data_IF_715962517484
#
_entry.id   IF_715962517484
#
_cell.length_a   1.000
_cell.length_b   1.000
_cell.length_c   1.000
_cell.angle_alpha   90.00
_cell.angle_beta   90.00
_cell.angle_gamma   90.00
#
_symmetry.space_group_name_H-M   'P 1'
#
loop_
_entity.id
_entity.type
_entity.pdbx_description
1 polymer ?
#
# COMPACT_ATOMS: atom_id res chain seq x y z
N UNK A 1 -10.02 -25.61 -5.81
CA UNK A 1 -10.13 -25.13 -4.42
C UNK A 1 -11.23 -24.04 -5.42
N UNK A 2 -12.66 -23.63 -4.73
CA UNK A 2 -13.59 -22.44 -4.57
C UNK A 2 -13.53 -21.65 -3.65
N UNK A 3 -13.20 -20.85 -3.03
CA UNK A 3 -13.61 -19.88 -2.25
C UNK A 3 -14.59 -19.18 -2.68
N UNK A 4 -15.31 -19.05 -1.08
CA UNK A 4 -16.69 -18.11 -1.10
C UNK A 4 -16.46 -16.51 -2.09
N UNK A 5 -17.27 -16.71 -2.72
CA UNK A 5 -17.79 -15.71 -3.78
C UNK A 5 -18.26 -14.46 -2.54
N UNK A 6 -17.53 -13.47 -2.31
CA UNK A 6 -18.38 -12.04 -1.22
C UNK A 6 -18.76 -10.71 -1.96
N UNK A 7 -18.47 -10.89 -3.62
CA UNK A 7 -18.72 -10.03 -4.17
C UNK A 7 -18.84 -9.93 -5.91
N UNK A 8 -19.55 -9.96 -6.82
CA UNK A 8 -19.49 -9.93 -8.31
C UNK A 8 -20.44 -8.80 -9.13
N UNK A 9 -19.66 -8.31 -9.76
CA UNK A 9 -20.50 -7.51 -10.88
C UNK A 9 -20.20 -7.48 -12.36
N UNK A 10 -21.24 -7.62 -12.94
CA UNK A 10 -21.11 -7.41 -14.93
C UNK A 10 -21.11 -6.34 -15.36
N UNK A 11 -19.37 -6.14 -16.00
CA UNK A 11 -18.74 -4.62 -16.21
C UNK A 11 -19.06 -4.60 -17.81
N UNK A 12 -19.75 -3.49 -18.25
CA UNK A 12 -19.73 -3.49 -19.64
C UNK A 12 -18.65 -2.54 -20.14
N UNK A 13 -18.43 -1.71 -19.54
CA UNK A 13 -16.73 -1.04 -20.11
C UNK A 13 -15.56 -1.34 -19.42
N UNK A 14 -14.45 -0.75 -19.78
CA UNK A 14 -12.72 -1.31 -19.75
C UNK A 14 -12.43 -1.25 -18.10
N UNK A 15 -13.41 -0.81 -17.37
CA UNK A 15 -13.09 -0.25 -16.17
C UNK A 15 -13.90 -0.71 -14.79
N UNK A 16 -13.68 -1.23 -13.86
CA UNK A 16 -14.61 -0.85 -13.09
C UNK A 16 -13.75 -0.99 -11.51
N UNK A 17 -14.26 0.18 -10.93
CA UNK A 17 -13.72 0.52 -9.31
C UNK A 17 -14.53 0.00 -7.97
N UNK A 18 -14.23 -0.84 -7.26
CA UNK A 18 -14.14 -1.42 -6.11
C UNK A 18 -14.30 -0.87 -4.86
N UNK A 19 -15.20 -0.41 -3.89
CA UNK A 19 -14.86 0.76 -2.26
C UNK A 19 -15.05 -0.85 -1.85
N UNK A 20 -13.87 -1.34 -1.20
CA UNK A 20 -13.29 -2.47 -0.36
C UNK A 20 -13.93 -2.64 1.20
N UNK A 21 -14.43 -1.12 1.59
CA UNK A 21 -14.60 -0.93 3.07
C UNK A 21 -16.30 -1.22 2.68
N UNK A 22 -16.93 -1.24 1.27
CA UNK A 22 -18.18 -1.42 1.67
C UNK A 22 -18.93 -2.88 1.63
N UNK A 23 -17.37 -4.13 1.45
CA UNK A 23 -17.84 -5.36 0.62
C UNK A 23 -17.64 -6.12 2.15
N UNK A 24 -17.39 -5.67 3.42
CA UNK A 24 -17.12 -6.60 4.87
C UNK A 24 -16.14 -7.20 5.10
N UNK A 25 -14.89 -6.87 4.33
CA UNK A 25 -13.75 -7.35 4.19
C UNK A 25 -12.91 -7.70 6.16
N UNK A 26 -13.00 -9.28 5.92
CA UNK A 26 -12.08 -9.08 7.08
C UNK A 26 -10.46 -9.19 6.99
N UNK A 27 -9.77 -8.47 8.44
CA UNK A 27 -8.42 -8.44 8.44
C UNK A 27 -7.79 -9.79 8.22
N UNK A 28 -6.55 -9.87 8.04
CA UNK A 28 -5.69 -11.08 7.84
C UNK A 28 -6.66 -12.07 7.03
N UNK A 29 -7.26 -11.91 6.09
CA UNK A 29 -7.98 -13.19 5.03
C UNK A 29 -7.64 -12.66 3.66
N UNK A 30 -7.25 -13.72 3.42
CA UNK A 30 -6.59 -13.66 1.66
C UNK A 30 -7.99 -14.06 0.50
N UNK A 31 -7.64 -12.52 -0.10
CA UNK A 31 -9.05 -12.81 -1.31
C UNK A 31 -8.25 -12.88 -2.26
N UNK A 32 -9.14 -12.63 -3.29
CA UNK A 32 -8.58 -12.97 -5.05
C UNK A 32 -9.31 -12.44 -5.46
N UNK A 33 -9.48 -11.59 -7.00
CA UNK A 33 -10.00 -11.64 -7.52
C UNK A 33 -9.69 -11.73 -8.75
N UNK A 34 -11.34 -12.05 -9.65
CA UNK A 34 -10.92 -12.73 -10.90
C UNK A 34 -12.38 -12.08 -12.12
N UNK A 35 -11.82 -12.17 -13.02
CA UNK A 35 -12.24 -11.16 -14.50
C UNK A 35 -13.07 -12.50 -14.66
N UNK A 36 -14.26 -12.80 -15.39
CA UNK A 36 -14.93 -13.97 -16.06
C UNK A 36 -15.47 -13.07 -17.36
N UNK A 37 -15.29 -13.48 -18.77
CA UNK A 37 -15.87 -12.69 -19.73
C UNK A 37 -17.07 -13.30 -20.14
N UNK A 38 -17.87 -12.36 -20.13
CA UNK A 38 -19.58 -13.12 -20.30
C UNK A 38 -19.60 -13.91 -21.45
N UNK A 39 -20.06 -15.45 -21.55
CA UNK A 39 -20.13 -16.20 -22.81
C UNK A 39 -19.38 -17.36 -22.93
N UNK A 40 -18.00 -17.02 -22.07
CA UNK A 40 -16.97 -17.86 -22.82
C UNK A 40 -16.32 -18.27 -21.76
N UNK A 41 -14.93 -18.87 -21.58
CA UNK A 41 -14.20 -19.33 -20.35
C UNK A 41 -12.75 -18.46 -20.50
N UNK A 42 -12.69 -17.28 -21.18
CA UNK A 42 -11.41 -16.54 -21.00
C UNK A 42 -11.46 -15.85 -19.79
N UNK A 43 -10.35 -16.17 -18.78
CA UNK A 43 -10.04 -16.27 -17.77
C UNK A 43 -9.07 -15.27 -17.30
N UNK A 44 -9.21 -14.16 -16.57
CA UNK A 44 -7.67 -13.63 -16.04
C UNK A 44 -7.24 -14.66 -14.95
N UNK A 45 -5.76 -14.19 -14.95
CA UNK A 45 -5.25 -14.87 -13.52
C UNK A 45 -5.94 -14.24 -12.27
N UNK A 46 -5.64 -15.14 -11.35
CA UNK A 46 -5.95 -14.71 -10.08
C UNK A 46 -5.07 -13.43 -9.35
N UNK A 47 -5.37 -12.51 -9.14
CA UNK A 47 -5.16 -11.50 -8.39
C UNK A 47 -5.45 -11.81 -6.96
N UNK A 48 -4.14 -12.26 -6.20
CA UNK A 48 -4.64 -12.22 -4.29
C UNK A 48 -4.37 -10.84 -4.10
N UNK A 49 -5.21 -10.40 -3.12
CA UNK A 49 -4.45 -9.41 -2.14
C UNK A 49 -5.22 -9.82 -0.49
N UNK A 50 -4.53 -9.33 0.30
CA UNK A 50 -5.05 -9.54 1.97
C UNK A 50 -5.09 -8.23 2.29
N UNK A 51 -6.08 -8.44 3.36
CA UNK A 51 -6.26 -7.13 4.09
C UNK A 51 -5.48 -7.10 5.30
N UNK A 52 -5.07 -6.19 5.23
CA UNK A 52 -3.54 -6.05 6.21
C UNK A 52 -4.64 -5.84 7.85
N UNK A 53 -4.02 -6.34 8.76
CA UNK A 53 -4.32 -6.62 10.09
C UNK A 53 -4.11 -4.60 10.68
N UNK A 54 -4.88 -3.86 11.22
CA UNK A 54 -4.35 -2.68 11.82
C UNK A 54 -3.40 -2.89 12.49
N UNK A 55 -3.34 -3.82 13.75
CA UNK A 55 -2.18 -4.01 14.44
C UNK A 55 -0.48 -4.04 13.62
N UNK A 56 -0.46 -4.80 12.59
CA UNK A 56 0.88 -4.69 11.80
C UNK A 56 1.15 -3.43 11.04
N UNK A 57 0.38 -3.26 11.19
CA UNK A 57 0.65 -1.71 10.55
C UNK A 57 1.44 -0.76 11.21
N UNK A 58 0.28 -0.88 12.68
CA UNK A 58 0.92 -0.25 13.85
C UNK A 58 2.46 -0.65 14.40
N UNK A 59 2.71 -2.03 14.03
CA UNK A 59 3.83 -2.32 14.39
C UNK A 59 5.23 -1.87 13.89
N UNK A 60 4.71 -1.77 11.95
CA UNK A 60 5.69 -1.04 11.48
C UNK A 60 5.94 0.44 11.73
N UNK A 61 5.13 1.29 12.32
CA UNK A 61 5.08 2.45 12.58
C UNK A 61 5.88 2.92 14.04
N UNK A 62 5.19 1.62 15.10
CA UNK A 62 6.18 1.80 15.99
C UNK A 62 7.69 1.56 15.95
N UNK A 63 8.34 0.81 15.28
CA UNK A 63 9.58 0.37 15.24
C UNK A 63 10.58 1.26 14.19
N UNK A 64 9.34 2.19 13.18
CA UNK A 64 10.26 3.33 12.37
C UNK A 64 10.32 4.63 13.68
N UNK A 65 9.41 4.97 14.31
CA UNK A 65 9.24 5.96 15.62
C UNK A 65 10.22 5.79 16.64
N UNK A 66 10.99 4.55 16.50
CA UNK A 66 12.24 4.25 17.74
C UNK A 66 13.22 4.75 16.56
N UNK A 67 13.27 4.78 15.53
CA UNK A 67 14.65 5.07 14.61
C UNK A 67 15.08 6.74 15.11
N UNK A 68 16.48 7.11 16.07
CA UNK A 68 16.62 8.52 15.56
C UNK A 68 16.57 9.40 14.18
N UNK A 69 16.77 8.81 13.43
CA UNK A 69 16.79 9.34 12.14
C UNK A 69 15.04 9.90 11.61
N UNK A 70 14.16 9.08 11.50
CA UNK A 70 13.03 9.37 11.83
C UNK A 70 12.60 10.43 12.90
N UNK A 71 12.87 10.32 14.08
CA UNK A 71 12.86 11.28 15.34
C UNK A 71 13.37 12.74 14.55
N UNK A 72 14.54 12.91 13.99
CA UNK A 72 15.44 13.88 13.81
C UNK A 72 14.89 14.62 12.48
N UNK A 73 14.28 13.75 11.66
CA UNK A 73 13.95 14.52 10.32
C UNK A 73 13.00 15.73 10.20
N UNK A 74 12.89 16.21 9.35
CA UNK A 74 11.47 16.85 9.11
C UNK A 74 9.83 16.30 8.14
N UNK A 75 9.04 16.96 8.94
CA UNK A 75 7.75 16.77 8.62
C UNK A 75 7.36 15.71 7.16
N UNK A 76 8.00 16.24 6.21
CA UNK A 76 8.08 15.77 4.60
C UNK A 76 9.20 14.47 4.89
N UNK A 77 10.11 14.69 5.22
CA UNK A 77 11.20 13.55 5.25
C UNK A 77 9.97 12.28 6.04
N UNK A 78 9.69 12.61 7.14
CA UNK A 78 9.20 11.62 7.92
C UNK A 78 7.95 10.88 7.31
N UNK A 79 7.21 12.05 6.29
CA UNK A 79 5.96 11.31 5.18
C UNK A 79 6.61 10.46 4.51
N UNK A 80 7.49 10.43 3.46
CA UNK A 80 8.16 9.54 2.79
C UNK A 80 8.97 8.68 3.48
N UNK A 81 9.16 8.81 4.62
CA UNK A 81 10.54 7.70 5.72
C UNK A 81 8.79 6.48 5.95
N UNK A 82 7.63 6.88 6.53
CA UNK A 82 6.34 6.09 6.57
C UNK A 82 6.03 5.64 5.43
N UNK A 83 6.35 6.16 4.30
CA UNK A 83 5.27 5.77 2.89
C UNK A 83 6.70 4.34 2.24
N UNK A 84 7.57 4.65 2.35
CA UNK A 84 9.08 3.48 2.19
C UNK A 84 8.85 2.20 3.15
N UNK A 85 8.41 2.64 4.34
CA UNK A 85 8.45 1.34 5.69
C UNK A 85 6.89 0.74 5.14
N UNK A 86 5.89 1.68 4.81
CA UNK A 86 4.94 0.46 4.44
C UNK A 86 4.95 -0.01 3.05
N UNK A 87 5.80 0.52 1.98
CA UNK A 87 6.01 -0.21 0.62
C UNK A 87 7.04 -1.29 1.71
N UNK A 88 7.72 -1.32 2.08
CA UNK A 88 8.60 -2.52 2.40
C UNK A 88 8.03 -4.04 3.30
N UNK A 89 7.12 -3.55 3.90
CA UNK A 89 6.39 -4.33 4.63
C UNK A 89 5.01 -4.67 4.02
N UNK A 90 4.95 -4.27 2.41
CA UNK A 90 3.85 -4.78 1.55
C UNK A 90 2.48 -4.13 1.86
N UNK A 91 2.58 -3.01 2.49
CA UNK A 91 1.47 -1.97 2.98
C UNK A 91 1.10 -0.87 2.15
N UNK A 92 0.96 -1.68 0.83
CA UNK A 92 0.87 -0.52 -0.34
C UNK A 92 -0.26 0.85 -0.60
N UNK A 93 -1.17 0.61 -0.13
CA UNK A 93 -1.93 0.80 0.31
C UNK A 93 -2.20 2.62 1.04
N UNK A 94 -1.50 2.17 1.99
CA UNK A 94 -1.11 3.00 3.21
C UNK A 94 0.66 3.72 2.49
N UNK A 95 1.46 2.85 1.85
CA UNK A 95 2.42 3.95 1.42
C UNK A 95 1.67 4.77 0.55
N UNK A 96 1.03 4.64 -0.40
CA UNK A 96 0.03 5.33 -1.69
C UNK A 96 -0.32 7.04 -0.86
N UNK A 97 -0.80 6.32 0.58
CA UNK A 97 -1.30 7.25 1.04
C UNK A 97 -0.67 8.33 1.89
N UNK A 98 0.60 7.69 2.40
CA UNK A 98 1.64 8.73 2.56
C UNK A 98 2.38 9.43 1.58
N UNK A 99 2.96 9.16 0.32
CA UNK A 99 3.16 9.41 -0.88
C UNK A 99 2.66 10.61 -0.87
N UNK A 100 0.93 10.26 -0.90
CA UNK A 100 0.33 11.85 -1.60
C UNK A 100 0.32 12.64 -0.67
N UNK A 101 0.34 12.43 0.69
CA UNK A 101 0.62 13.48 1.64
C UNK A 101 2.10 14.15 1.67
N UNK A 102 2.67 13.30 1.47
CA UNK A 102 4.45 14.15 1.24
C UNK A 102 4.24 15.13 -0.04
N UNK A 103 3.67 14.56 -1.20
CA UNK A 103 3.50 15.41 -2.43
C UNK A 103 2.84 16.49 -1.87
N UNK A 104 1.74 16.62 -1.02
CA UNK A 104 0.87 17.68 -0.92
C UNK A 104 1.85 18.69 0.14
N UNK A 105 3.13 18.11 0.75
CA UNK A 105 4.20 19.25 1.79
C UNK A 105 5.13 19.45 0.96
N UNK A 106 5.79 19.19 -0.40
CA UNK A 106 6.62 19.10 -1.03
C UNK A 106 6.71 20.86 -1.47
N UNK A 107 7.37 21.80 -1.47
CA UNK A 107 7.03 23.17 -2.20
C UNK A 107 7.91 23.18 -3.22
N UNK A 108 8.90 22.20 -3.30
CA UNK A 108 9.43 22.47 -4.90
C UNK A 108 9.26 21.45 -6.04
N UNK A 109 8.23 20.31 -5.32
CA UNK A 109 7.98 20.06 -6.83
C UNK A 109 8.14 18.78 -7.22
N UNK A 110 10.05 18.38 -6.45
CA UNK A 110 10.61 17.69 -6.87
C UNK A 110 10.68 16.11 -5.70
N UNK A 111 9.77 15.70 -5.99
CA UNK A 111 9.31 14.47 -5.00
C UNK A 111 10.34 13.39 -5.46
N UNK A 112 10.26 12.96 -6.48
CA UNK A 112 11.61 12.04 -6.75
C UNK A 112 12.83 12.36 -6.43
N UNK A 113 13.39 13.39 -6.17
CA UNK A 113 14.73 13.54 -5.73
C UNK A 113 14.43 13.33 -3.97
N UNK A 114 13.75 13.99 -3.18
CA UNK A 114 13.51 13.92 -2.01
C UNK A 114 12.78 12.31 -1.50
N UNK A 115 12.70 11.63 -2.30
CA UNK A 115 12.05 9.94 -1.97
C UNK A 115 13.89 9.50 -2.26
N UNK A 116 14.24 9.78 -3.11
CA UNK A 116 15.50 9.19 -3.34
C UNK A 116 16.71 9.16 -2.19
N UNK A 117 16.61 10.81 -1.58
CA UNK A 117 17.51 11.04 -0.78
C UNK A 117 17.36 10.11 1.01
N UNK A 118 15.16 10.21 1.13
CA UNK A 118 15.40 9.39 2.02
C UNK A 118 15.34 7.70 2.18
N UNK A 119 15.78 7.24 0.87
CA UNK A 119 15.87 5.99 0.36
C UNK A 119 17.55 5.37 0.73
N UNK A 120 17.99 6.54 0.51
CA UNK A 120 19.77 6.46 0.54
C UNK A 120 20.03 6.92 1.91
N UNK A 121 19.34 7.06 2.92
CA UNK A 121 19.67 7.49 4.15
C UNK A 121 19.44 6.02 5.11
N UNK A 122 18.41 5.02 4.10
CA UNK A 122 17.54 3.83 5.17
C UNK A 122 18.79 3.19 4.73
N UNK A 123 18.92 2.91 3.41
CA UNK A 123 20.08 2.11 2.70
C UNK A 123 21.40 2.15 3.28
N UNK A 124 21.96 3.12 3.56
CA UNK A 124 23.34 3.41 4.51
C UNK A 124 23.15 2.44 5.74
N UNK A 125 22.24 2.46 6.64
CA UNK A 125 21.72 1.98 7.86
C UNK A 125 21.63 0.17 7.58
N UNK A 126 21.56 -0.36 6.72
CA UNK A 126 21.28 -2.11 6.22
C UNK A 126 22.86 -2.80 6.06
N UNK A 127 23.83 -1.35 6.08
CA UNK A 127 25.44 -2.13 6.36
C UNK A 127 26.20 -1.84 7.16
N UNK A 128 25.74 -1.10 8.18
CA UNK A 128 26.26 -1.23 10.17
C UNK A 128 25.60 -2.13 10.74
#
# INVERSE_FOLDING_TARGET
ESGKVVHSAAVKKKEYMLNLGELGLKEGKKYAWKVVETGGAAFSNKYFFSIARDAEKAEVMKLLQEEEVYQQADPLMKKLMEAVSFEDAEFYYAADKAYAEAAGMSDTGNLPQEMREALTRKQARAQD
#
